data_IF_457758050491
#
_entry.id   IF_457758050491
#
_cell.length_a   1.000
_cell.length_b   1.000
_cell.length_c   1.000
_cell.angle_alpha   90.00
_cell.angle_beta   90.00
_cell.angle_gamma   90.00
#
_symmetry.space_group_name_H-M   'P 1'
#
loop_
_entity.id
_entity.type
_entity.pdbx_description
1 polymer ?
#
# COMPACT_ATOMS: atom_id res chain seq x y z
N UNK A 1 -4.27 15.98 10.90
CA UNK A 1 -4.50 14.70 11.28
C UNK A 1 -5.41 14.28 9.81
N UNK A 2 -4.94 13.76 9.16
CA UNK A 2 -5.95 12.49 8.35
C UNK A 2 -6.33 11.37 8.32
N UNK A 3 -6.97 10.95 8.08
CA UNK A 3 -7.58 9.14 7.89
C UNK A 3 -8.11 9.19 6.59
N UNK A 4 -7.51 8.15 5.60
CA UNK A 4 -8.36 7.78 4.92
C UNK A 4 -8.64 5.86 4.62
N UNK A 5 -9.27 5.81 4.14
CA UNK A 5 -9.72 3.93 4.02
C UNK A 5 -10.17 4.07 2.07
N UNK A 6 -9.31 3.08 1.70
CA UNK A 6 -9.56 3.22 0.11
C UNK A 6 -9.94 1.84 0.06
N UNK A 7 -10.73 1.41 -0.28
CA UNK A 7 -11.48 -0.68 -0.91
C UNK A 7 -10.72 -0.71 -2.16
N UNK A 8 -10.36 -1.47 -2.59
CA UNK A 8 -9.60 -1.83 -3.50
C UNK A 8 -10.20 -3.21 -4.35
N UNK A 9 -10.61 -3.51 -5.14
CA UNK A 9 -11.50 -4.78 -5.86
C UNK A 9 -12.82 -4.96 -5.31
N UNK A 10 -13.59 -6.10 -5.81
CA UNK A 10 -15.05 -6.69 -5.33
C UNK A 10 -15.24 -7.61 -4.54
N UNK A 11 -15.94 -7.78 -3.47
CA UNK A 11 -16.53 -9.12 -2.71
C UNK A 11 -14.89 -9.84 -2.62
N UNK A 12 -14.82 -10.97 -2.26
CA UNK A 12 -13.94 -12.06 -1.39
C UNK A 12 -12.34 -11.57 -2.32
N UNK A 13 -12.42 -11.38 -3.12
CA UNK A 13 -10.65 -10.60 -4.25
C UNK A 13 -10.46 -9.09 -3.70
N UNK A 14 -11.26 -8.31 -3.17
CA UNK A 14 -10.95 -7.11 -2.51
C UNK A 14 -10.05 -6.86 -1.50
N UNK A 15 -9.48 -5.97 -1.03
CA UNK A 15 -8.83 -5.45 0.27
C UNK A 15 -8.91 -4.11 0.49
N UNK A 16 -8.86 -3.90 2.04
CA UNK A 16 -9.09 -2.13 2.47
C UNK A 16 -7.59 -2.07 2.65
N UNK A 17 -7.17 -0.73 2.47
CA UNK A 17 -6.25 0.09 2.66
C UNK A 17 -6.43 1.18 3.67
N UNK A 18 -6.37 1.64 5.18
CA UNK A 18 -6.38 2.28 6.13
C UNK A 18 -5.32 3.29 5.79
N UNK A 19 -4.88 4.58 5.84
CA UNK A 19 -3.93 5.36 5.55
C UNK A 19 -4.73 6.48 7.05
N UNK A 20 -3.74 6.43 8.24
CA UNK A 20 -3.82 7.58 8.90
C UNK A 20 -2.36 8.47 9.58
N UNK A 21 -2.56 9.48 9.24
CA UNK A 21 -1.40 10.35 9.37
C UNK A 21 -1.96 11.33 10.46
N UNK A 22 -1.15 11.34 11.24
CA UNK A 22 -1.13 12.52 12.78
C UNK A 22 0.24 13.68 12.53
N UNK A 23 -0.18 14.95 12.23
CA UNK A 23 1.33 16.01 11.46
C UNK A 23 1.98 16.85 13.09
N UNK A 24 1.21 16.42 14.36
CA UNK A 24 1.50 17.41 15.27
C UNK A 24 2.04 16.00 16.25
N UNK A 25 2.03 15.15 16.43
CA UNK A 25 2.58 14.20 17.11
C UNK A 25 3.27 12.66 16.19
N UNK A 26 4.39 12.45 16.34
CA UNK A 26 5.16 11.15 16.15
C UNK A 26 5.31 10.37 16.85
N UNK A 27 4.92 10.51 17.90
CA UNK A 27 4.65 9.56 19.06
C UNK A 27 3.71 7.91 18.45
N UNK A 28 4.91 7.10 18.17
CA UNK A 28 4.53 5.69 18.09
C UNK A 28 4.99 5.37 16.76
N UNK A 29 5.96 6.82 15.85
CA UNK A 29 6.29 6.24 14.60
C UNK A 29 5.12 5.75 13.68
N UNK A 30 5.75 5.24 12.29
CA UNK A 30 5.62 4.58 11.24
C UNK A 30 4.89 3.65 11.72
N UNK A 31 4.34 2.66 11.17
CA UNK A 31 3.26 1.56 11.52
C UNK A 31 2.84 1.12 10.04
N UNK A 32 3.30 -0.26 9.62
CA UNK A 32 2.72 -0.99 8.51
C UNK A 32 2.38 -2.14 8.98
N UNK A 33 1.23 -2.70 8.47
CA UNK A 33 0.70 -3.97 9.16
C UNK A 33 -0.54 -4.47 8.07
N UNK A 34 -0.16 -5.78 7.47
CA UNK A 34 -0.66 -6.95 6.48
C UNK A 34 -1.87 -7.55 7.71
N UNK A 35 -2.68 -7.38 7.21
CA UNK A 35 -4.21 -8.72 7.91
C UNK A 35 -4.41 -9.02 6.74
N UNK A 36 -4.66 -10.40 7.35
CA UNK A 36 -5.16 -11.54 6.13
C UNK A 36 -5.97 -12.78 6.87
N UNK A 37 -6.75 -13.32 6.27
CA UNK A 37 -7.66 -14.94 6.83
C UNK A 37 -6.42 -15.47 7.63
N UNK A 38 -5.27 -15.28 6.92
CA UNK A 38 -4.61 -16.60 7.98
C UNK A 38 -3.55 -16.03 9.19
N UNK A 39 -3.70 -14.47 9.22
CA UNK A 39 -2.82 -14.03 10.33
C UNK A 39 -1.99 -12.33 9.87
N UNK A 40 -1.11 -12.05 10.09
CA UNK A 40 -0.25 -10.93 9.95
C UNK A 40 0.45 -10.73 9.55
N UNK A 41 1.14 -9.79 8.92
CA UNK A 41 2.62 -9.04 7.89
C UNK A 41 2.57 -8.09 8.68
N UNK A 42 4.16 -7.67 9.60
CA UNK A 42 4.18 -6.93 10.53
C UNK A 42 5.27 -6.38 10.06
N UNK A 43 5.55 -5.18 9.70
CA UNK A 43 6.60 -4.96 8.86
C UNK A 43 7.50 -3.68 9.92
N UNK A 44 6.77 -3.12 10.79
CA UNK A 44 7.96 -2.25 11.91
C UNK A 44 9.03 -3.77 12.93
N UNK A 45 8.30 -5.11 13.10
CA UNK A 45 8.97 -6.15 13.25
C UNK A 45 9.62 -6.86 12.66
N UNK A 46 9.16 -7.00 11.16
CA UNK A 46 9.37 -7.68 10.04
C UNK A 46 9.03 -9.72 10.42
N UNK A 47 8.09 -9.25 10.54
CA UNK A 47 7.19 -10.65 11.35
C UNK A 47 6.25 -11.08 11.06
N UNK A 48 5.77 -12.26 10.11
CA UNK A 48 4.50 -13.23 10.06
C UNK A 48 3.93 -13.60 10.74
N UNK A 49 2.96 -13.75 11.31
CA UNK A 49 2.81 -14.71 12.41
C UNK A 49 0.93 -15.00 12.45
N UNK A 50 0.26 -15.95 12.85
CA UNK A 50 -1.02 -16.21 12.41
C UNK A 50 -1.87 -15.70 13.66
N UNK A 51 -1.09 -14.40 14.21
CA UNK A 51 -2.17 -13.77 14.97
C UNK A 51 -3.56 -13.08 14.12
N UNK A 52 -4.24 -13.61 15.00
CA UNK A 52 -5.79 -12.60 14.44
C UNK A 52 -6.22 -13.33 12.86
N UNK A 53 -5.68 -14.52 12.72
CA UNK A 53 -5.88 -15.49 11.46
C UNK A 53 -7.23 -15.95 11.97
N UNK A 54 -7.89 -16.67 11.38
CA UNK A 54 -9.26 -17.58 11.56
C UNK A 54 -8.67 -18.83 11.52
N UNK A 55 -9.37 -19.32 12.75
CA UNK A 55 -9.46 -20.99 12.91
C UNK A 55 -10.33 -22.03 12.22
N UNK A 56 -10.28 -22.87 12.23
CA UNK A 56 -10.76 -23.73 11.59
C UNK A 56 -12.56 -23.68 11.88
N UNK A 57 -12.76 -23.54 13.24
CA UNK A 57 -14.19 -23.47 13.21
C UNK A 57 -14.97 -22.19 12.82
N UNK A 58 -14.11 -21.04 12.64
CA UNK A 58 -14.28 -19.81 12.15
C UNK A 58 -14.45 -19.34 10.78
N UNK A 59 -12.98 -20.33 9.98
CA UNK A 59 -13.05 -20.31 8.69
C UNK A 59 -14.53 -21.28 7.97
N UNK A 60 -14.43 -22.54 8.79
CA UNK A 60 -15.97 -23.40 8.49
C UNK A 60 -17.48 -22.58 8.25
N UNK A 61 -17.52 -22.11 9.19
CA UNK A 61 -18.53 -20.97 9.32
C UNK A 61 -19.07 -19.68 8.66
N UNK A 62 -17.45 -19.27 8.09
CA UNK A 62 -17.51 -18.39 6.70
C UNK A 62 -17.88 -18.78 5.31
N UNK A 63 -17.38 -19.77 4.96
CA UNK A 63 -17.38 -20.99 3.78
C UNK A 63 -15.90 -20.80 3.60
N UNK A 64 -14.81 -20.51 3.81
CA UNK A 64 -13.92 -20.07 4.12
C UNK A 64 -12.58 -21.84 4.60
N UNK A 65 -11.43 -21.83 4.16
CA UNK A 65 -10.44 -22.53 4.35
C UNK A 65 -9.84 -22.00 5.46
N UNK A 66 -9.45 -22.70 6.73
CA UNK A 66 -8.36 -22.07 7.41
C UNK A 66 -7.04 -22.08 6.59
N UNK A 67 -6.18 -21.18 6.60
CA UNK A 67 -4.95 -20.85 6.38
C UNK A 67 -4.27 -20.17 7.01
N UNK A 68 -4.08 -20.63 8.33
CA UNK A 68 -3.05 -19.90 9.42
C UNK A 68 -1.57 -20.04 8.62
N UNK A 69 -1.05 -18.74 8.78
CA UNK A 69 0.30 -18.19 8.39
C UNK A 69 1.70 -18.71 9.24
N UNK A 70 2.93 -19.25 8.80
CA UNK A 70 3.23 -19.53 9.93
C UNK A 70 4.19 -18.68 10.73
N UNK A 71 4.62 -18.92 11.89
CA UNK A 71 5.42 -17.30 12.47
C UNK A 71 6.89 -17.78 12.03
N UNK A 72 7.18 -16.54 11.65
CA UNK A 72 8.95 -16.37 10.65
C UNK A 72 9.11 -15.23 10.95
N UNK A 73 10.17 -14.77 11.20
CA UNK A 73 11.14 -13.23 10.67
C UNK A 73 11.63 -13.59 9.71
N UNK A 74 11.12 -12.08 9.04
CA UNK A 74 11.35 -11.67 7.51
C UNK A 74 12.91 -10.86 7.97
N UNK A 75 14.52 -11.56 7.05
CA UNK A 75 14.96 -10.71 7.24
C UNK A 75 15.17 -9.81 6.42
N UNK A 76 14.74 -7.95 6.87
CA UNK A 76 14.63 -7.20 6.24
C UNK A 76 16.01 -7.14 5.54
N UNK A 77 16.27 -6.31 4.45
CA UNK A 77 17.35 -6.04 3.44
C UNK A 77 18.49 -4.78 4.08
N UNK A 78 18.73 -5.36 4.71
CA UNK A 78 20.06 -4.12 5.25
C UNK A 78 20.72 -3.63 4.52
N UNK A 79 19.86 -2.31 4.28
CA UNK A 79 20.06 -1.22 3.31
C UNK A 79 21.67 -0.69 4.21
N UNK A 80 23.03 -0.88 4.23
CA UNK A 80 24.05 -0.04 4.37
C UNK A 80 23.56 1.10 3.96
N UNK A 81 23.22 1.88 5.01
CA UNK A 81 23.67 3.44 4.86
C UNK A 81 25.18 3.59 5.59
N UNK A 82 26.06 3.51 4.49
CA UNK A 82 27.59 4.87 4.58
C UNK A 82 26.96 5.62 4.67
N UNK A 83 26.53 6.51 5.83
CA UNK A 83 25.92 7.67 6.02
C UNK A 83 26.81 8.98 5.84
N UNK A 84 27.86 8.89 4.65
CA UNK A 84 28.60 10.00 4.67
C UNK A 84 28.67 10.08 3.62
N UNK A 85 27.83 9.91 2.27
CA UNK A 85 27.62 10.20 1.06
C UNK A 85 26.97 11.40 0.67
N UNK A 86 26.17 11.75 1.72
CA UNK A 86 24.61 12.32 1.07
C UNK A 86 23.58 12.03 0.05
N UNK A 87 24.35 10.90 -0.31
CA UNK A 87 22.82 9.94 -1.19
C UNK A 87 22.61 8.87 -0.45
N UNK A 88 20.83 8.46 -0.01
CA UNK A 88 20.26 7.64 0.09
C UNK A 88 20.71 6.28 -1.02
N UNK A 89 21.31 5.33 -0.50
CA UNK A 89 21.56 3.92 -1.94
C UNK A 89 20.28 3.49 -2.67
N UNK A 90 19.09 3.68 -1.50
CA UNK A 90 17.76 3.01 -2.96
C UNK A 90 17.86 4.46 -3.48
N UNK A 91 17.85 5.51 -3.50
CA UNK A 91 17.34 6.51 -4.03
C UNK A 91 18.65 6.10 -5.47
N UNK A 92 19.96 6.14 -5.09
CA UNK A 92 20.86 6.24 -6.57
C UNK A 92 20.66 4.59 -6.92
N UNK A 93 20.02 3.81 -6.26
CA UNK A 93 19.85 2.25 -7.58
C UNK A 93 19.08 2.76 -7.98
N UNK A 94 17.68 3.44 -7.52
CA UNK A 94 16.68 3.51 -8.10
C UNK A 94 17.20 4.35 -9.50
N UNK A 95 17.51 5.63 -9.54
CA UNK A 95 17.94 6.69 -10.70
C UNK A 95 18.32 5.97 -11.49
N UNK A 96 19.88 5.34 -11.10
CA UNK A 96 20.83 4.28 -11.65
C UNK A 96 19.63 3.27 -12.66
N UNK A 97 19.29 2.74 -11.95
CA UNK A 97 17.90 1.44 -12.95
C UNK A 97 17.25 2.30 -13.75
N UNK A 98 16.74 3.48 -13.63
CA UNK A 98 16.39 4.51 -14.27
C UNK A 98 17.20 4.73 -16.04
N UNK A 99 18.21 4.96 -15.78
CA UNK A 99 19.26 5.45 -16.68
C UNK A 99 19.60 4.68 -17.54
N UNK A 100 19.86 3.59 -16.65
CA UNK A 100 19.93 2.01 -17.28
C UNK A 100 19.15 1.56 -18.65
N UNK A 101 18.19 1.84 -18.03
CA UNK A 101 16.60 1.50 -18.96
C UNK A 101 16.55 2.25 -20.11
N UNK A 102 17.25 3.89 -19.70
CA UNK A 102 16.89 4.84 -20.85
C UNK A 102 17.88 4.51 -21.92
N UNK A 103 18.97 3.97 -22.03
CA UNK A 103 19.87 3.48 -22.61
C UNK A 103 19.28 1.92 -23.07
N UNK A 104 19.16 0.92 -22.61
CA UNK A 104 18.82 -0.11 -22.76
C UNK A 104 17.35 0.07 -23.73
N UNK A 105 16.44 0.63 -23.54
CA UNK A 105 14.72 0.53 -23.60
C UNK A 105 14.38 0.02 -23.00
N UNK A 106 14.70 -0.95 -21.44
CA UNK A 106 14.21 -1.83 -20.94
C UNK A 106 13.44 -1.34 -20.05
N UNK A 107 12.23 -1.96 -19.62
CA UNK A 107 11.18 -1.45 -18.81
C UNK A 107 11.85 -1.21 -17.18
N UNK A 108 11.82 -0.11 -16.07
CA UNK A 108 12.34 0.19 -15.06
C UNK A 108 11.75 -0.51 -14.05
N UNK A 109 12.39 -0.53 -12.84
CA UNK A 109 12.06 -1.17 -12.05
C UNK A 109 10.36 -0.97 -11.05
N UNK A 110 10.85 0.71 -11.27
CA UNK A 110 9.65 1.44 -11.09
C UNK A 110 8.81 2.18 -12.54
N UNK A 111 7.76 1.02 -13.54
CA UNK A 111 7.33 1.99 -14.51
C UNK A 111 6.48 3.06 -14.24
N UNK A 112 6.11 3.82 -15.21
CA UNK A 112 4.79 4.98 -15.63
C UNK A 112 4.13 4.38 -15.05
N UNK A 113 3.44 3.01 -14.96
CA UNK A 113 1.96 2.41 -14.57
C UNK A 113 1.96 2.52 -12.85
N UNK A 114 2.74 2.15 -12.42
CA UNK A 114 3.15 2.01 -10.75
C UNK A 114 3.02 3.21 -10.61
N UNK A 115 3.93 4.17 -10.63
CA UNK A 115 3.37 5.52 -10.67
C UNK A 115 1.96 6.26 -10.69
N UNK A 116 1.60 5.93 -11.88
CA UNK A 116 0.23 6.26 -12.19
C UNK A 116 -1.19 5.64 -10.97
N UNK A 117 -0.65 4.38 -11.18
CA UNK A 117 -1.63 3.69 -9.95
C UNK A 117 -1.63 4.26 -8.19
N UNK A 118 -0.48 4.99 -8.30
CA UNK A 118 -0.40 5.40 -6.65
C UNK A 118 -0.96 6.65 -6.79
N UNK A 119 -0.44 7.58 -7.97
CA UNK A 119 -1.15 8.79 -8.20
C UNK A 119 -2.38 8.82 -8.23
N UNK A 120 -3.36 7.69 -8.76
CA UNK A 120 -4.81 7.72 -8.66
C UNK A 120 -5.37 7.75 -7.24
N UNK A 121 -4.76 6.80 -6.26
CA UNK A 121 -5.08 7.20 -5.09
C UNK A 121 -4.81 7.99 -3.96
N UNK A 122 -3.54 8.81 -4.72
CA UNK A 122 -3.67 10.27 -4.20
C UNK A 122 -4.69 11.47 -4.15
N UNK A 123 -5.01 11.08 -5.67
CA UNK A 123 -5.91 12.10 -6.59
C UNK A 123 -7.16 11.72 -5.50
N UNK A 124 -7.57 10.52 -5.36
CA UNK A 124 -9.24 9.88 -4.89
C UNK A 124 -8.85 10.60 -3.64
N UNK A 125 -8.11 10.48 -2.80
CA UNK A 125 -8.29 10.51 -1.12
C UNK A 125 -8.31 12.20 -1.14
N UNK A 126 -7.53 12.78 -2.25
CA UNK A 126 -7.46 14.30 -2.16
C UNK A 126 -9.16 14.97 -2.20
N UNK A 127 -9.32 14.43 -3.42
CA UNK A 127 -10.94 14.46 -3.90
C UNK A 127 -11.92 14.26 -2.98
N UNK A 128 -11.87 13.42 -2.17
CA UNK A 128 -12.90 13.08 -0.96
C UNK A 128 -12.55 13.82 0.32
N UNK A 129 -11.20 14.37 0.49
CA UNK A 129 -11.56 15.41 1.41
C UNK A 129 -11.53 17.26 1.25
N UNK A 130 -11.71 17.18 -0.19
CA UNK A 130 -12.06 18.14 -0.76
C UNK A 130 -13.32 18.40 -1.03
N UNK A 131 -14.06 17.10 -0.76
CA UNK A 131 -15.68 17.22 -1.52
C UNK A 131 -16.45 16.62 -0.42
N UNK A 132 -15.92 15.72 0.76
CA UNK A 132 -15.97 15.01 1.88
C UNK A 132 -17.60 14.28 1.33
N UNK A 133 -17.10 13.67 0.12
CA UNK A 133 -18.02 12.63 -0.62
C UNK A 133 -16.96 11.45 -1.23
N UNK A 134 -17.90 10.77 -0.70
CA UNK A 134 -17.56 9.17 -1.25
C UNK A 134 -17.31 9.03 -3.02
N UNK A 135 -15.44 8.80 -3.07
CA UNK A 135 -14.71 8.81 -4.52
C UNK A 135 -14.81 7.74 -5.24
N UNK A 136 -14.69 7.78 -6.28
CA UNK A 136 -14.61 6.08 -7.03
C UNK A 136 -13.82 6.59 -8.29
N UNK A 137 -13.50 5.32 -8.78
CA UNK A 137 -12.10 6.06 -9.85
C UNK A 137 -12.90 4.66 -11.07
N UNK A 138 -13.29 5.69 -12.25
CA UNK A 138 -13.92 5.01 -13.46
C UNK A 138 -12.80 4.32 -14.33
N UNK A 139 -12.10 3.19 -14.23
CA UNK A 139 -11.43 2.47 -15.29
C UNK A 139 -11.48 2.76 -16.82
N UNK A 140 -12.77 2.94 -17.45
CA UNK A 140 -13.07 3.51 -18.88
C UNK A 140 -12.54 4.59 -18.90
N UNK A 141 -13.20 5.40 -18.35
CA UNK A 141 -12.94 6.81 -18.52
C UNK A 141 -11.17 7.96 -17.92
N UNK A 142 -11.01 6.44 -17.13
CA UNK A 142 -9.63 7.43 -16.69
C UNK A 142 -9.91 8.47 -15.56
N UNK A 143 -11.21 8.56 -15.28
CA UNK A 143 -11.58 9.51 -14.01
C UNK A 143 -11.71 9.54 -13.07
N UNK A 144 -11.09 10.02 -11.91
CA UNK A 144 -12.06 10.33 -10.56
C UNK A 144 -13.16 11.16 -10.55
N UNK A 145 -14.31 10.43 -9.83
CA UNK A 145 -15.80 10.70 -9.42
C UNK A 145 -16.39 10.61 -7.95
N UNK A 146 -16.76 12.15 -8.03
CA UNK A 146 -17.09 12.34 -6.71
C UNK A 146 -18.38 12.20 -6.25
N UNK A 147 -18.82 11.66 -5.65
CA UNK A 147 -20.41 11.17 -6.36
C UNK A 147 -20.79 10.70 -7.94
N UNK A 148 -21.96 11.74 -8.31
CA UNK A 148 -22.25 11.39 -9.75
C UNK A 148 -21.30 12.49 -10.70
N UNK A 149 -20.87 13.38 -10.29
CA UNK A 149 -19.47 14.18 -10.90
C UNK A 149 -17.61 13.82 -10.90
N UNK A 150 -17.32 14.48 -12.26
CA UNK A 150 -16.16 14.40 -11.77
C UNK A 150 -15.37 15.46 -11.25
N UNK A 151 -14.31 15.08 -11.01
CA UNK A 151 -13.63 15.55 -9.64
C UNK A 151 -12.35 16.56 -10.69
N UNK A 152 -12.41 17.97 -10.58
CA UNK A 152 -12.00 19.01 -11.03
C UNK A 152 -10.79 19.36 -10.55
N UNK A 153 -9.47 19.62 -10.35
CA UNK A 153 -8.50 20.88 -10.15
C UNK A 153 -8.89 21.91 -9.79
#
# INVERSE_FOLDING_TARGET
TMTVVMDYGKGTKGFQVQFTSRFSNSAGGTKEIYYSNGGELNLDTNTISPNGGLREREAKAMGLQANLLPTMKIEGAKVATDADTGGDVLTFNHVKNWMECVRSRKTPNAPIEAGYQHSIATIMSNAAYRTGMRVTFDEKTQEVMAGNKVFKY
#
